data_IF_135898075461
#
_entry.id   IF_135898075461
#
_cell.length_a   1.000
_cell.length_b   1.000
_cell.length_c   1.000
_cell.angle_alpha   90.00
_cell.angle_beta   90.00
_cell.angle_gamma   90.00
#
_symmetry.space_group_name_H-M   'P 1'
#
loop_
_entity.id
_entity.type
_entity.pdbx_description
1 polymer ?
#
# COMPACT_ATOMS: atom_id res chain seq x y z
N UNK A 1 33.56 -41.82 21.53
CA UNK A 1 33.08 -42.60 22.67
C UNK A 1 31.89 -41.82 22.35
N UNK A 2 30.73 -42.29 22.48
CA UNK A 2 29.29 -41.36 22.61
C UNK A 2 29.05 -41.24 24.18
N UNK A 3 29.45 -39.56 24.25
CA UNK A 3 28.85 -39.29 25.65
C UNK A 3 27.86 -39.52 26.21
N UNK A 4 26.59 -39.45 25.71
CA UNK A 4 25.30 -39.65 26.13
C UNK A 4 25.52 -41.28 26.86
N UNK A 5 26.36 -42.06 26.31
CA UNK A 5 25.98 -43.55 26.92
C UNK A 5 26.73 -43.43 28.55
N UNK A 6 27.58 -42.87 28.98
CA UNK A 6 28.09 -43.12 30.35
C UNK A 6 27.06 -41.89 31.18
N UNK A 7 26.31 -41.40 30.92
CA UNK A 7 25.28 -40.74 32.13
C UNK A 7 24.21 -42.05 32.53
N UNK A 8 23.98 -43.15 32.02
CA UNK A 8 23.44 -43.99 32.60
C UNK A 8 24.20 -45.10 33.50
N UNK A 9 25.86 -45.18 32.85
CA UNK A 9 26.26 -45.90 33.76
C UNK A 9 25.94 -45.98 35.58
N UNK A 10 25.80 -46.88 36.09
CA UNK A 10 25.95 -47.18 37.51
C UNK A 10 27.38 -46.37 38.40
N UNK A 11 28.14 -46.29 37.55
CA UNK A 11 29.45 -46.10 38.02
C UNK A 11 30.22 -44.38 38.12
N UNK A 12 28.90 -44.24 36.92
CA UNK A 12 29.14 -42.44 36.62
C UNK A 12 29.13 -41.59 38.33
N UNK A 13 30.57 -41.08 38.26
CA UNK A 13 30.47 -40.26 39.21
C UNK A 13 31.60 -40.87 40.47
N UNK A 14 32.32 -42.32 40.21
CA UNK A 14 32.75 -42.80 40.86
C UNK A 14 34.30 -43.12 40.78
N UNK A 15 33.83 -44.42 39.94
CA UNK A 15 35.55 -45.07 38.75
C UNK A 15 35.16 -44.07 37.42
N UNK A 16 33.85 -43.51 36.71
CA UNK A 16 33.91 -42.94 35.31
C UNK A 16 34.15 -41.39 36.17
N UNK A 17 35.02 -40.17 35.43
CA UNK A 17 34.98 -38.99 35.82
C UNK A 17 33.76 -37.82 35.58
N UNK A 18 33.10 -37.00 36.29
CA UNK A 18 32.12 -36.74 36.05
C UNK A 18 32.73 -35.77 35.03
N UNK A 19 32.30 -35.50 34.30
CA UNK A 19 32.46 -34.49 33.00
C UNK A 19 31.97 -32.82 33.35
N UNK A 20 30.99 -33.14 34.03
CA UNK A 20 30.38 -31.84 34.41
C UNK A 20 31.04 -31.53 36.38
N UNK A 21 31.53 -31.59 36.40
CA UNK A 21 31.55 -31.50 38.13
C UNK A 21 33.14 -30.15 37.78
N UNK A 22 33.58 -29.92 36.84
CA UNK A 22 34.16 -28.30 36.36
C UNK A 22 33.82 -27.84 35.25
N UNK A 23 32.53 -27.67 35.48
CA UNK A 23 32.24 -26.76 34.07
C UNK A 23 32.76 -25.33 33.98
N UNK A 24 32.96 -25.14 32.45
CA UNK A 24 33.29 -23.58 32.25
C UNK A 24 32.90 -23.00 30.94
N UNK A 25 33.22 -21.83 30.56
CA UNK A 25 32.15 -21.43 29.96
C UNK A 25 32.38 -21.95 28.39
N UNK A 26 33.06 -22.67 28.13
CA UNK A 26 33.65 -23.50 26.92
C UNK A 26 33.40 -24.94 26.91
N UNK A 27 32.35 -25.84 28.09
CA UNK A 27 32.42 -26.73 28.41
C UNK A 27 31.14 -27.31 27.64
N UNK A 28 31.81 -27.73 26.34
CA UNK A 28 30.44 -28.81 25.22
C UNK A 28 28.73 -28.85 25.90
N UNK A 29 27.81 -28.37 25.19
CA UNK A 29 26.62 -29.20 26.03
C UNK A 29 25.96 -30.18 25.49
N UNK A 30 27.00 -30.97 24.49
CA UNK A 30 26.61 -32.36 24.38
C UNK A 30 27.57 -33.44 25.32
N UNK A 31 28.19 -32.95 26.00
CA UNK A 31 28.61 -33.93 26.72
C UNK A 31 28.40 -33.84 28.37
N UNK A 32 28.01 -32.24 28.85
CA UNK A 32 27.49 -31.86 29.69
C UNK A 32 26.09 -31.34 29.48
N UNK A 33 24.96 -31.63 29.47
CA UNK A 33 23.81 -30.94 28.97
C UNK A 33 23.66 -29.37 30.23
N UNK A 34 22.90 -28.40 29.58
CA UNK A 34 22.61 -27.57 30.44
C UNK A 34 21.30 -28.18 31.79
N UNK A 35 21.43 -27.69 32.78
CA UNK A 35 20.21 -27.46 33.62
C UNK A 35 19.01 -27.07 33.34
N UNK A 36 17.94 -27.95 33.56
CA UNK A 36 16.71 -27.17 33.13
C UNK A 36 16.09 -26.77 34.89
N UNK A 37 16.46 -26.65 35.51
CA UNK A 37 16.41 -26.15 36.95
C UNK A 37 17.04 -24.58 36.42
N UNK A 38 15.91 -24.01 36.64
CA UNK A 38 16.53 -22.16 36.49
C UNK A 38 17.17 -22.08 38.01
N UNK A 39 17.13 -21.91 38.89
CA UNK A 39 17.95 -22.15 39.84
C UNK A 39 20.03 -22.88 39.73
N UNK A 40 19.81 -23.68 39.05
CA UNK A 40 21.00 -24.43 38.90
C UNK A 40 21.64 -23.63 37.35
N UNK A 41 20.69 -23.12 36.56
CA UNK A 41 21.03 -22.64 35.08
C UNK A 41 21.81 -21.64 35.51
N UNK A 42 20.67 -20.53 36.66
CA UNK A 42 21.36 -19.61 37.67
C UNK A 42 22.81 -19.46 37.48
N UNK A 43 23.55 -20.69 37.88
CA UNK A 43 24.82 -20.67 38.43
C UNK A 43 25.45 -21.57 37.66
N UNK A 44 25.05 -21.65 35.97
CA UNK A 44 25.77 -22.81 35.52
C UNK A 44 27.04 -21.67 34.59
N UNK A 45 28.12 -21.60 34.62
CA UNK A 45 29.13 -20.43 34.03
C UNK A 45 29.15 -20.17 32.62
N UNK A 46 28.09 -21.08 31.97
CA UNK A 46 27.99 -21.08 30.14
C UNK A 46 26.61 -20.56 29.94
N UNK A 47 26.00 -19.83 30.91
CA UNK A 47 24.60 -19.27 31.20
C UNK A 47 24.74 -18.36 29.90
N UNK A 48 24.24 -17.66 28.88
CA UNK A 48 23.88 -16.89 28.11
C UNK A 48 24.62 -17.09 26.94
N UNK A 49 25.26 -18.16 26.82
CA UNK A 49 25.75 -18.14 25.91
C UNK A 49 25.77 -19.74 25.18
N UNK A 50 26.76 -20.94 25.44
CA UNK A 50 26.28 -22.20 25.34
C UNK A 50 24.94 -22.82 26.10
N UNK A 51 24.76 -22.30 27.53
CA UNK A 51 23.59 -22.73 27.78
C UNK A 51 22.48 -21.00 27.97
N UNK A 52 21.26 -21.98 27.69
CA UNK A 52 20.68 -20.55 27.78
C UNK A 52 20.11 -19.62 29.11
N UNK A 53 20.08 -18.75 29.03
CA UNK A 53 19.92 -17.12 30.19
C UNK A 53 18.34 -17.54 31.24
N UNK A 54 18.29 -17.71 31.94
CA UNK A 54 16.99 -18.06 32.69
C UNK A 54 16.57 -16.97 33.13
N UNK A 55 17.13 -16.11 32.90
CA UNK A 55 16.47 -14.23 32.74
C UNK A 55 16.30 -13.81 31.81
N UNK A 56 16.36 -14.46 30.26
CA UNK A 56 16.19 -13.96 28.94
C UNK A 56 14.98 -13.25 29.06
N UNK A 57 14.89 -12.70 28.39
CA UNK A 57 12.99 -12.09 27.96
C UNK A 57 12.16 -13.62 27.48
N UNK A 58 12.60 -14.13 26.81
CA UNK A 58 12.17 -15.55 26.17
C UNK A 58 11.60 -16.55 27.15
N UNK A 59 12.17 -16.39 27.93
CA UNK A 59 12.09 -17.47 29.28
C UNK A 59 11.40 -16.93 30.10
N UNK A 60 11.33 -15.60 30.50
CA UNK A 60 10.80 -15.31 31.44
C UNK A 60 8.96 -14.79 31.50
N UNK A 61 8.54 -15.35 32.69
CA UNK A 61 7.22 -15.29 32.58
C UNK A 61 6.48 -14.94 33.93
N UNK A 62 5.61 -14.56 33.85
CA UNK A 62 4.55 -13.50 34.67
C UNK A 62 5.02 -13.87 36.59
N UNK A 63 5.17 -15.33 36.27
CA UNK A 63 5.32 -16.64 37.62
C UNK A 63 6.65 -16.50 37.85
N UNK A 64 8.07 -16.47 36.82
CA UNK A 64 9.30 -16.37 37.61
C UNK A 64 10.02 -15.88 38.73
N UNK A 65 10.09 -16.73 39.38
CA UNK A 65 10.88 -15.87 41.37
C UNK A 65 11.55 -14.99 40.75
N UNK A 66 11.41 -13.67 41.99
CA UNK A 66 12.49 -12.88 42.09
C UNK A 66 14.19 -13.48 42.35
N UNK A 67 13.69 -14.31 43.11
CA UNK A 67 15.14 -15.45 43.85
C UNK A 67 15.70 -15.98 42.85
N UNK A 68 15.14 -15.91 41.56
CA UNK A 68 16.29 -16.78 40.79
C UNK A 68 16.27 -15.54 39.56
N UNK A 69 15.64 -14.87 39.16
CA UNK A 69 15.98 -13.29 38.17
C UNK A 69 15.82 -12.22 38.77
N UNK A 70 16.49 -11.35 39.80
CA UNK A 70 16.07 -10.17 40.42
C UNK A 70 15.17 -9.53 39.17
N UNK A 71 14.11 -8.74 39.62
CA UNK A 71 13.47 -7.08 39.00
C UNK A 71 15.12 -6.34 38.37
N UNK A 72 14.59 -6.11 37.15
CA UNK A 72 15.44 -4.71 36.91
C UNK A 72 14.73 -3.43 37.74
N UNK A 73 16.28 -2.67 38.07
CA UNK A 73 15.96 -1.39 38.96
C UNK A 73 15.86 -0.40 37.92
N UNK A 74 16.53 -0.67 36.47
CA UNK A 74 15.97 1.01 35.97
C UNK A 74 14.51 0.52 35.55
N UNK A 75 13.85 1.98 35.42
CA UNK A 75 12.16 1.69 34.90
C UNK A 75 12.48 1.39 33.06
N UNK A 76 13.62 1.93 32.18
CA UNK A 76 13.20 1.45 30.69
C UNK A 76 13.52 -0.04 31.04
N UNK A 77 13.85 -0.88 31.67
CA UNK A 77 13.87 -2.53 31.49
C UNK A 77 12.58 -3.14 32.15
N UNK A 78 12.16 -1.81 33.43
CA UNK A 78 10.94 -2.74 33.99
C UNK A 78 9.66 -2.49 33.01
N UNK A 79 9.43 -1.74 32.40
CA UNK A 79 8.56 -1.59 31.08
C UNK A 79 8.16 -3.00 30.80
N UNK A 80 9.45 -3.51 30.13
CA UNK A 80 9.30 -4.65 29.02
C UNK A 80 9.18 -5.91 29.78
N UNK A 81 9.42 -6.05 31.69
CA UNK A 81 9.10 -7.15 32.59
C UNK A 81 7.65 -7.94 32.68
N UNK A 82 7.93 -8.81 31.90
CA UNK A 82 6.61 -9.86 32.11
C UNK A 82 6.22 -9.58 33.44
N UNK A 83 6.56 -9.44 34.57
CA UNK A 83 6.11 -9.50 35.95
C UNK A 83 5.64 -8.42 36.63
N UNK A 84 5.49 -7.32 36.02
CA UNK A 84 5.47 -5.51 36.31
C UNK A 84 4.27 -5.55 36.77
N UNK A 85 4.09 -5.34 37.55
CA UNK A 85 2.75 -4.47 38.81
C UNK A 85 2.39 -6.15 39.41
N UNK A 86 3.47 -6.86 39.90
CA UNK A 86 3.04 -8.72 40.42
C UNK A 86 4.41 -8.84 41.56
N UNK A 87 5.32 -9.75 41.07
CA UNK A 87 6.58 -10.04 41.61
C UNK A 87 7.30 -8.54 41.42
N UNK A 88 7.70 -7.89 40.34
CA UNK A 88 8.15 -6.92 40.09
C UNK A 88 7.22 -5.68 39.99
N UNK A 89 8.08 -4.28 40.60
CA UNK A 89 7.81 -3.14 40.34
C UNK A 89 6.76 -2.59 38.91
N UNK A 90 6.10 -2.05 38.83
CA UNK A 90 5.47 -1.47 37.92
C UNK A 90 6.00 0.01 37.53
N UNK A 91 6.52 0.41 36.58
CA UNK A 91 6.97 1.44 36.86
C UNK A 91 5.73 2.65 36.35
N UNK A 92 4.68 2.29 35.98
CA UNK A 92 3.48 2.84 35.87
C UNK A 92 2.55 3.13 36.83
N UNK A 93 3.09 2.04 38.05
CA UNK A 93 2.10 2.58 39.12
C UNK A 93 1.68 3.84 39.84
N UNK A 94 0.85 4.11 40.02
CA UNK A 94 0.91 5.49 41.34
C UNK A 94 1.96 5.51 42.14
N UNK A 95 2.52 4.59 43.12
CA UNK A 95 3.91 5.01 43.68
C UNK A 95 5.02 5.04 42.98
N UNK A 96 5.35 4.58 41.69
CA UNK A 96 6.85 4.48 41.70
C UNK A 96 6.66 5.31 40.27
N UNK A 97 5.53 6.16 39.79
CA UNK A 97 5.53 7.18 38.57
C UNK A 97 5.66 8.21 39.15
N UNK A 98 6.99 8.91 38.63
CA UNK A 98 7.29 10.73 38.66
C UNK A 98 7.02 11.53 37.72
N UNK A 99 7.38 12.58 37.98
CA UNK A 99 6.81 13.65 37.48
C UNK A 99 7.68 13.73 35.81
N UNK A 100 9.07 13.27 36.15
CA UNK A 100 9.93 13.11 34.61
C UNK A 100 9.98 11.95 34.07
N UNK A 101 9.03 10.98 34.11
CA UNK A 101 8.58 9.72 33.67
C UNK A 101 8.17 9.97 31.88
N UNK A 102 9.63 9.23 31.04
CA UNK A 102 8.80 10.01 29.86
C UNK A 102 7.73 8.77 29.34
N UNK A 103 7.34 9.21 28.42
CA UNK A 103 5.75 8.51 27.52
C UNK A 103 6.25 6.78 27.14
N UNK A 104 7.31 6.59 26.83
CA UNK A 104 8.36 5.54 26.09
C UNK A 104 8.42 4.38 27.68
N UNK A 105 8.59 5.20 28.60
CA UNK A 105 8.38 4.55 29.54
C UNK A 105 6.68 3.79 30.59
N UNK A 106 6.53 4.98 30.50
CA UNK A 106 4.90 5.10 30.66
C UNK A 106 3.93 5.71 30.00
N UNK A 107 3.36 5.13 29.67
CA UNK A 107 2.10 5.94 28.51
C UNK A 107 1.36 6.63 29.16
N UNK A 108 0.60 8.30 28.57
CA UNK A 108 -0.16 8.77 29.23
C UNK A 108 -1.33 8.32 29.49
N UNK A 109 -2.44 8.49 30.56
CA UNK A 109 -3.83 7.63 30.62
C UNK A 109 -4.40 8.47 29.13
N UNK A 110 -5.02 7.95 28.72
CA UNK A 110 -6.20 8.65 27.56
C UNK A 110 -7.51 8.69 27.83
N UNK A 111 -7.82 8.30 29.19
CA UNK A 111 -9.09 8.06 29.99
C UNK A 111 -9.22 9.04 31.04
N UNK A 112 -10.00 10.50 30.47
CA UNK A 112 -10.19 11.71 31.24
C UNK A 112 -9.87 11.79 32.59
N UNK A 113 -10.52 10.61 33.35
CA UNK A 113 -10.32 10.56 35.00
C UNK A 113 -8.96 10.12 35.55
N UNK A 114 -8.52 9.41 34.75
CA UNK A 114 -6.95 8.67 35.18
C UNK A 114 -6.16 9.86 34.75
N UNK A 115 -6.08 10.33 33.65
CA UNK A 115 -5.60 11.85 33.11
C UNK A 115 -5.40 12.87 34.09
N UNK A 116 -6.52 13.50 35.04
CA UNK A 116 -6.67 14.24 35.90
C UNK A 116 -6.07 14.07 37.04
N UNK A 117 -6.07 12.56 36.70
CA UNK A 117 -4.99 12.13 38.61
C UNK A 117 -3.70 11.70 38.19
N UNK A 118 -2.98 11.73 36.86
CA UNK A 118 -1.72 11.84 36.35
C UNK A 118 -1.36 13.10 36.72
N UNK A 119 -0.02 12.71 38.09
CA UNK A 119 0.96 13.35 38.36
C UNK A 119 1.69 14.37 37.41
N UNK A 120 1.92 14.00 35.65
CA UNK A 120 2.68 14.11 35.20
C UNK A 120 1.26 15.05 33.91
N UNK A 121 0.10 15.11 33.99
CA UNK A 121 -1.15 16.05 33.32
C UNK A 121 -0.19 17.49 33.59
N UNK A 122 0.06 18.22 34.10
CA UNK A 122 0.21 19.49 33.49
C UNK A 122 2.04 19.79 32.78
N UNK A 123 2.77 18.82 32.76
CA UNK A 123 3.76 17.95 31.99
C UNK A 123 3.65 17.71 30.73
N UNK A 124 4.50 16.37 30.77
CA UNK A 124 4.76 15.49 29.65
C UNK A 124 3.66 14.96 29.51
N UNK A 125 2.59 14.66 29.92
CA UNK A 125 1.30 14.21 29.71
C UNK A 125 -0.11 15.28 29.41
N UNK A 126 0.16 16.64 29.13
CA UNK A 126 -0.37 17.76 28.73
C UNK A 126 -0.89 17.63 27.19
N UNK A 127 -1.78 18.07 26.97
CA UNK A 127 -2.45 18.16 25.80
C UNK A 127 -2.04 19.19 24.75
N UNK A 128 -1.33 19.96 25.52
CA UNK A 128 -0.45 20.98 24.70
C UNK A 128 1.15 20.43 24.03
N UNK A 129 1.18 19.12 24.67
CA UNK A 129 2.28 18.56 24.10
C UNK A 129 1.96 17.40 23.48
N UNK A 130 0.77 17.41 23.50
CA UNK A 130 0.51 15.96 23.12
C UNK A 130 0.85 14.82 23.76
N UNK A 131 0.70 14.94 24.92
CA UNK A 131 1.29 13.82 25.84
C UNK A 131 0.32 12.78 26.19
N UNK A 132 -0.97 13.57 26.24
CA UNK A 132 -1.94 12.27 26.70
C UNK A 132 -3.43 12.99 25.70
N UNK A 133 -3.70 12.38 24.82
CA UNK A 133 -5.06 12.65 24.12
C UNK A 133 -5.96 12.11 23.92
N UNK A 134 -7.45 12.57 23.77
CA UNK A 134 -8.68 11.74 24.31
C UNK A 134 -9.67 11.97 22.72
N UNK A 135 -10.63 11.09 22.63
CA UNK A 135 -11.14 11.12 21.60
C UNK A 135 -11.53 12.71 20.97
N UNK A 136 -11.40 13.90 22.40
CA UNK A 136 -11.96 14.96 22.40
C UNK A 136 -11.13 16.02 22.18
N UNK A 137 -9.93 15.91 22.23
CA UNK A 137 -8.63 16.90 22.25
C UNK A 137 -8.79 17.05 20.60
N UNK A 138 -8.92 18.82 20.73
CA UNK A 138 -8.69 19.10 19.23
C UNK A 138 -7.72 19.02 18.31
N UNK A 139 -7.81 18.93 17.08
CA UNK A 139 -6.67 18.39 16.09
C UNK A 139 -5.62 19.85 16.00
N UNK A 140 -6.12 20.57 16.33
CA UNK A 140 -5.38 22.04 15.96
C UNK A 140 -4.13 21.79 17.11
N UNK A 141 -4.76 21.68 18.50
CA UNK A 141 -4.02 21.69 19.17
C UNK A 141 -2.72 20.24 19.07
N UNK A 142 -3.09 18.96 18.77
CA UNK A 142 -2.43 17.91 18.23
C UNK A 142 -2.92 17.24 17.08
N UNK A 143 -2.18 17.20 15.89
CA UNK A 143 -2.24 16.91 14.50
C UNK A 143 -2.56 15.87 14.49
N UNK A 144 -3.46 14.95 13.83
CA UNK A 144 -3.34 13.40 13.86
C UNK A 144 -2.00 13.20 13.52
N UNK A 145 -2.10 11.63 13.82
CA UNK A 145 -1.17 10.60 13.35
C UNK A 145 -0.88 10.65 12.07
N UNK A 146 0.05 10.82 10.71
CA UNK A 146 0.76 10.46 9.31
C UNK A 146 0.77 8.92 9.46
N UNK A 147 1.40 8.44 10.25
CA UNK A 147 1.49 7.15 10.09
C UNK A 147 0.13 5.98 10.38
N UNK A 148 0.36 5.00 9.61
CA UNK A 148 -0.97 4.56 10.14
C UNK A 148 -0.80 3.60 11.79
N UNK A 149 0.31 2.76 11.88
CA UNK A 149 0.68 2.38 13.32
C UNK A 149 0.20 3.36 14.40
N UNK A 150 0.38 4.23 14.12
CA UNK A 150 0.11 5.42 15.51
C UNK A 150 -1.25 6.15 15.35
N UNK A 151 -1.63 6.08 13.92
CA UNK A 151 -3.45 6.63 13.73
C UNK A 151 -3.52 5.65 14.13
N UNK A 152 -3.86 4.09 14.42
CA UNK A 152 -4.98 3.25 14.47
C UNK A 152 -4.78 3.21 16.45
N UNK A 153 -3.51 3.74 17.13
CA UNK A 153 -3.80 3.85 18.49
C UNK A 153 -4.47 5.67 19.54
N UNK A 154 -4.55 6.36 17.79
CA UNK A 154 -5.04 7.79 18.70
C UNK A 154 -6.40 6.99 18.59
N UNK A 155 -6.95 8.28 20.10
CA UNK A 155 -8.37 7.62 20.38
C UNK A 155 -9.19 8.70 19.32
N UNK A 156 -8.67 9.44 18.95
CA UNK A 156 -9.61 10.43 17.86
C UNK A 156 -9.42 10.04 16.79
N UNK A 157 -8.95 8.52 15.83
CA UNK A 157 -8.71 7.75 14.83
C UNK A 157 -10.51 7.53 14.36
N UNK A 158 -11.55 7.40 14.87
CA UNK A 158 -12.79 7.71 14.65
C UNK A 158 -13.83 8.37 14.59
N UNK A 159 -13.28 9.10 15.28
CA UNK A 159 -13.77 10.58 15.57
C UNK A 159 -13.08 12.04 14.88
N UNK A 160 -12.22 12.68 15.52
CA UNK A 160 -11.61 13.92 14.61
C UNK A 160 -10.90 13.96 13.75
N UNK A 161 -9.97 12.12 13.48
CA UNK A 161 -8.88 11.95 13.40
C UNK A 161 -9.48 11.41 12.04
N UNK A 162 -10.71 10.77 12.18
CA UNK A 162 -11.11 9.65 11.03
C UNK A 162 -11.19 10.16 9.33
N UNK A 163 -11.49 11.32 9.15
CA UNK A 163 -10.99 11.97 7.40
C UNK A 163 -10.17 12.89 7.78
N UNK A 164 -9.49 13.48 8.62
CA UNK A 164 -8.40 14.29 8.27
C UNK A 164 -6.96 13.81 7.85
N UNK A 165 -7.14 12.63 8.23
CA UNK A 165 -6.01 11.04 7.72
C UNK A 165 -6.14 10.41 6.97
N UNK A 166 -6.03 10.37 5.67
CA UNK A 166 -6.59 9.10 4.75
C UNK A 166 -5.61 8.07 4.25
N UNK A 167 -5.50 7.29 4.44
CA UNK A 167 -4.81 5.95 3.96
C UNK A 167 -5.30 5.48 2.50
N UNK A 168 -4.16 4.41 2.07
CA UNK A 168 -5.02 3.99 0.66
C UNK A 168 -5.78 2.70 1.11
N UNK A 169 -5.91 2.09 2.20
CA UNK A 169 -6.67 1.14 2.73
C UNK A 169 -8.13 1.35 3.64
N UNK A 170 -7.98 3.28 3.31
CA UNK A 170 -8.96 3.78 4.30
C UNK A 170 -10.21 3.49 3.58
N UNK A 171 -11.28 2.58 4.16
CA UNK A 171 -12.70 2.18 3.18
C UNK A 171 -13.61 3.63 3.11
N UNK A 172 -14.30 3.43 1.88
CA UNK A 172 -14.90 4.60 1.15
C UNK A 172 -16.13 4.62 2.08
N UNK A 173 -16.89 3.96 2.98
CA UNK A 173 -18.37 3.77 3.78
C UNK A 173 -17.21 4.59 5.17
N UNK A 174 -15.86 4.24 5.79
CA UNK A 174 -15.46 5.87 6.25
C UNK A 174 -15.70 6.54 6.24
N UNK A 175 -14.84 7.00 5.25
CA UNK A 175 -14.71 8.23 4.59
C UNK A 175 -15.08 8.33 3.15
N UNK A 176 -15.78 9.16 2.49
CA UNK A 176 -16.52 9.16 1.06
C UNK A 176 -15.39 9.80 0.65
N UNK A 177 -14.73 9.08 -0.69
CA UNK A 177 -13.99 9.90 -1.59
C UNK A 177 -14.63 11.45 -1.95
N UNK A 178 -13.77 12.50 -2.43
CA UNK A 178 -13.93 13.47 -2.63
C UNK A 178 -14.78 13.59 -4.26
N UNK A 179 -15.65 14.49 -4.52
CA UNK A 179 -16.29 14.80 -6.07
C UNK A 179 -15.43 15.57 -6.68
N UNK A 180 -14.81 16.75 -5.86
CA UNK A 180 -14.09 17.56 -6.45
C UNK A 180 -12.91 16.55 -7.53
N UNK A 181 -12.52 17.28 -8.67
CA UNK A 181 -11.72 16.38 -9.11
C UNK A 181 -9.87 16.75 -8.26
N UNK A 182 -9.74 17.84 -8.03
CA UNK A 182 -8.56 18.16 -7.72
C UNK A 182 -7.98 17.49 -6.18
N UNK A 183 -9.21 17.63 -5.64
CA UNK A 183 -9.33 17.24 -4.16
C UNK A 183 -8.73 15.77 -4.34
N UNK A 184 -9.74 14.78 -5.47
CA UNK A 184 -9.85 13.38 -5.71
C UNK A 184 -8.33 13.02 -6.37
N UNK A 185 -7.63 13.73 -6.97
CA UNK A 185 -6.03 13.64 -7.85
C UNK A 185 -5.55 13.78 -6.39
N UNK A 186 -5.53 14.25 -4.66
CA UNK A 186 -4.77 14.19 -3.89
C UNK A 186 -4.95 13.76 -2.79
N UNK A 187 -6.06 12.64 -3.11
CA UNK A 187 -6.59 11.53 -2.47
C UNK A 187 -5.79 10.01 -2.51
N UNK A 188 -4.75 9.85 -1.49
CA UNK A 188 -4.36 8.76 -1.27
C UNK A 188 -4.76 7.30 -1.97
N UNK A 189 -6.06 7.51 -2.29
CA UNK A 189 -7.25 6.22 -2.30
C UNK A 189 -7.29 6.42 -4.21
N UNK A 190 -6.68 7.23 -4.58
CA UNK A 190 -7.35 8.02 -6.10
C UNK A 190 -7.05 7.02 -6.79
N UNK A 191 -5.87 6.00 -6.68
CA UNK A 191 -5.88 4.73 -7.56
C UNK A 191 -6.46 3.69 -7.20
N UNK A 192 -7.00 3.41 -6.11
CA UNK A 192 -7.27 2.33 -6.11
C UNK A 192 -8.71 2.31 -5.18
N UNK A 193 -9.55 2.50 -4.02
CA UNK A 193 -10.83 2.39 -3.56
C UNK A 193 -11.19 3.63 -4.11
N UNK A 194 -11.13 5.28 -4.31
CA UNK A 194 -11.30 5.73 -5.28
C UNK A 194 -11.14 6.32 -6.86
N UNK A 195 -11.11 5.17 -7.39
CA UNK A 195 -10.71 5.32 -8.69
C UNK A 195 -12.14 5.24 -9.39
N UNK A 196 -12.82 5.22 -8.73
CA UNK A 196 -14.56 5.39 -9.43
C UNK A 196 -14.69 6.57 -9.02
N UNK A 197 -14.76 6.88 -8.13
CA UNK A 197 -15.51 8.30 -7.46
C UNK A 197 -16.06 9.42 -8.43
N UNK A 198 -15.40 9.49 -9.61
CA UNK A 198 -15.98 10.77 -10.44
C UNK A 198 -15.98 9.53 -11.88
N UNK A 199 -17.09 9.92 -12.69
CA UNK A 199 -17.13 9.36 -14.00
C UNK A 199 -17.37 10.57 -14.70
N UNK A 200 -16.47 11.03 -15.71
CA UNK A 200 -17.18 11.56 -17.26
C UNK A 200 -17.59 10.80 -17.89
N UNK A 201 -18.03 11.31 -19.50
CA UNK A 201 -18.17 10.58 -20.43
C UNK A 201 -16.79 10.37 -21.02
N UNK A 202 -15.26 10.97 -20.67
CA UNK A 202 -14.57 10.15 -20.82
C UNK A 202 -13.81 9.13 -20.11
N UNK A 203 -13.98 8.47 -18.98
CA UNK A 203 -13.38 8.08 -18.03
C UNK A 203 -13.66 6.37 -18.90
N UNK A 204 -12.31 6.32 -18.50
CA UNK A 204 -12.12 4.72 -19.74
C UNK A 204 -12.57 3.10 -18.85
N UNK A 205 -13.01 2.63 -19.29
CA UNK A 205 -13.66 0.86 -18.72
C UNK A 205 -12.27 0.73 -17.93
N UNK A 206 -11.18 0.54 -18.51
CA UNK A 206 -9.68 0.19 -17.74
C UNK A 206 -10.26 0.68 -16.29
N UNK A 207 -10.17 2.32 -15.76
CA UNK A 207 -10.24 3.47 -15.15
C UNK A 207 -11.36 2.69 -14.41
N UNK A 208 -12.32 2.70 -14.69
CA UNK A 208 -13.99 2.51 -14.03
C UNK A 208 -14.42 1.33 -14.78
N UNK A 209 -14.82 -0.01 -14.43
CA UNK A 209 -15.60 -0.67 -14.95
C UNK A 209 -17.14 -0.49 -15.31
N UNK A 210 -17.17 -0.12 -16.49
CA UNK A 210 -19.37 -0.05 -16.88
C UNK A 210 -19.98 -1.10 -15.88
N UNK A 211 -20.80 -0.43 -15.67
CA UNK A 211 -22.25 -1.26 -14.41
C UNK A 211 -22.40 -1.93 -15.88
N UNK A 212 -23.10 -3.15 -15.13
CA UNK A 212 -23.57 -4.45 -15.19
C UNK A 212 -25.36 -4.60 -15.91
N UNK A 213 -25.54 -3.61 -14.47
CA UNK A 213 -26.80 -3.62 -14.13
C UNK A 213 -27.16 -2.86 -15.24
N UNK A 214 -28.18 -3.04 -15.67
CA UNK A 214 -29.29 -2.15 -16.61
C UNK A 214 -29.67 -0.73 -15.95
N UNK A 215 -30.19 -0.63 -14.66
CA UNK A 215 -30.79 0.58 -13.91
C UNK A 215 -29.24 1.59 -13.46
N UNK A 216 -28.07 1.22 -13.18
CA UNK A 216 -26.80 1.37 -13.02
C UNK A 216 -26.16 1.89 -14.05
N UNK A 217 -26.40 0.71 -15.33
CA UNK A 217 -26.03 1.79 -16.63
C UNK A 217 -26.49 3.18 -17.21
N UNK A 218 -27.81 2.90 -16.90
CA UNK A 218 -29.03 4.22 -17.77
C UNK A 218 -28.42 5.51 -16.73
N UNK A 219 -27.47 5.41 -15.55
CA UNK A 219 -27.08 6.80 -15.17
C UNK A 219 -25.99 6.98 -15.17
N UNK A 220 -24.66 5.67 -15.58
CA UNK A 220 -23.79 6.36 -15.90
C UNK A 220 -23.10 7.22 -16.96
N UNK A 221 -22.23 8.14 -16.79
CA UNK A 221 -22.58 9.42 -17.52
C UNK A 221 -21.75 8.69 -19.32
N UNK A 222 -21.32 7.47 -19.17
CA UNK A 222 -20.45 7.18 -20.45
C UNK A 222 -21.74 6.11 -20.87
N UNK A 223 -22.58 5.86 -20.39
CA UNK A 223 -23.96 4.83 -20.78
C UNK A 223 -23.80 4.93 -22.42
N UNK A 224 -23.51 6.13 -23.42
CA UNK A 224 -23.94 6.06 -24.65
C UNK A 224 -22.99 6.19 -25.21
N UNK A 225 -21.46 5.83 -24.92
CA UNK A 225 -20.57 5.44 -25.77
C UNK A 225 -19.59 4.84 -24.77
N UNK A 226 -18.46 4.86 -24.41
CA UNK A 226 -17.61 3.76 -23.70
C UNK A 226 -18.41 2.48 -23.43
N UNK A 227 -19.63 3.04 -22.21
CA UNK A 227 -20.15 1.88 -21.91
C UNK A 227 -21.04 0.96 -23.03
N UNK A 228 -21.54 1.74 -23.81
CA UNK A 228 -22.81 0.86 -24.59
C UNK A 228 -21.69 0.35 -25.45
N UNK A 229 -20.29 0.16 -25.94
CA UNK A 229 -19.70 -0.63 -26.81
C UNK A 229 -19.15 -1.83 -25.99
N UNK A 230 -19.35 -1.66 -24.48
CA UNK A 230 -18.50 -2.72 -23.72
C UNK A 230 -19.52 -4.06 -23.36
N UNK A 231 -20.73 -3.65 -23.91
CA UNK A 231 -22.03 -4.77 -23.39
C UNK A 231 -21.88 -5.80 -24.76
N UNK A 232 -21.13 -5.42 -26.06
CA UNK A 232 -21.03 -5.69 -27.17
C UNK A 232 -20.11 -6.78 -27.49
N UNK A 233 -19.33 -7.16 -26.71
CA UNK A 233 -18.80 -8.89 -26.34
C UNK A 233 -17.82 -8.41 -25.34
N UNK A 234 -18.08 -9.94 -24.40
CA UNK A 234 -17.84 -11.47 -24.64
C UNK A 234 -18.52 -12.05 -24.83
N UNK A 235 -19.16 -12.93 -25.98
CA UNK A 235 -19.69 -14.05 -26.36
C UNK A 235 -20.02 -14.43 -28.00
N UNK A 236 -18.89 -13.56 -29.03
CA UNK A 236 -19.36 -13.80 -29.60
C UNK A 236 -18.37 -15.86 -30.03
N UNK A 237 -18.74 -16.30 -29.37
CA UNK A 237 -19.08 -17.84 -30.00
C UNK A 237 -20.04 -18.02 -30.84
N UNK A 238 -19.34 -18.37 -31.76
CA UNK A 238 -19.92 -18.45 -33.53
C UNK A 238 -20.73 -19.94 -33.42
N UNK A 239 -22.26 -19.87 -33.43
CA UNK A 239 -22.92 -20.89 -33.65
C UNK A 239 -22.38 -21.73 -35.00
N UNK A 240 -21.31 -22.21 -35.72
CA UNK A 240 -21.49 -23.11 -36.47
C UNK A 240 -20.90 -24.62 -36.00
N UNK A 241 -21.39 -24.77 -34.82
CA UNK A 241 -21.34 -26.24 -34.19
C UNK A 241 -22.31 -27.09 -34.77
N UNK A 242 -22.67 -27.70 -35.64
CA UNK A 242 -23.30 -29.01 -36.34
C UNK A 242 -23.32 -29.89 -35.70
N UNK A 243 -23.89 -30.70 -34.88
CA UNK A 243 -24.42 -31.81 -34.53
C UNK A 243 -24.65 -32.56 -34.91
N UNK A 244 -24.26 -33.89 -35.77
CA UNK A 244 -24.73 -35.16 -36.82
C UNK A 244 -25.88 -35.81 -35.76
N UNK A 245 -26.98 -35.88 -36.89
CA UNK A 245 -28.19 -36.26 -36.16
C UNK A 245 -29.18 -35.78 -36.09
N UNK A 246 -30.53 -35.57 -35.73
CA UNK A 246 -31.51 -36.50 -36.79
C UNK A 246 -32.38 -36.00 -38.40
N UNK A 247 -32.12 -36.71 -38.83
CA UNK A 247 -33.29 -36.56 -40.37
C UNK A 247 -34.82 -36.57 -39.35
N UNK A 248 -35.44 -35.87 -40.29
CA UNK A 248 -36.92 -35.70 -40.14
C UNK A 248 -37.08 -34.21 -41.82
N UNK A 249 -37.50 -35.33 -42.47
CA UNK A 249 -38.06 -34.91 -43.76
C UNK A 249 -39.66 -34.20 -44.23
N UNK A 250 -40.12 -33.32 -43.19
CA UNK A 250 -41.20 -32.99 -43.99
C UNK A 250 -41.99 -31.67 -43.20
N UNK A 251 -41.37 -30.42 -44.11
CA UNK A 251 -42.31 -29.16 -44.25
C UNK A 251 -41.47 -28.16 -45.10
N UNK A 252 -42.44 -28.08 -46.17
CA UNK A 252 -42.45 -27.22 -47.37
C UNK A 252 -42.36 -25.73 -47.20
N UNK A 253 -41.64 -25.22 -47.88
CA UNK A 253 -41.69 -23.44 -48.62
C UNK A 253 -42.66 -23.17 -48.02
N UNK A 254 -42.28 -21.67 -47.47
CA UNK A 254 -43.16 -20.51 -47.11
C UNK A 254 -41.86 -19.54 -47.81
N UNK A 255 -41.90 -18.82 -48.63
CA UNK A 255 -42.28 -17.49 -49.26
C UNK A 255 -42.07 -16.09 -47.98
N UNK A 256 -41.52 -15.07 -47.69
CA UNK A 256 -42.07 -14.01 -47.34
C UNK A 256 -40.16 -13.07 -47.22
N UNK A 257 -40.30 -11.84 -47.94
CA UNK A 257 -39.62 -11.22 -48.44
C UNK A 257 -39.53 -10.37 -47.17
N UNK A 258 -38.02 -8.94 -47.29
CA UNK A 258 -37.82 -8.25 -46.52
C UNK A 258 -36.44 -8.55 -45.36
N UNK A 259 -36.18 -7.72 -45.11
CA UNK A 259 -35.07 -6.58 -45.62
C UNK A 259 -33.72 -6.34 -46.06
N UNK A 260 -33.65 -5.01 -46.89
CA UNK A 260 -32.85 -4.55 -47.47
C UNK A 260 -31.46 -3.63 -46.78
N UNK A 261 -31.82 -3.57 -46.01
CA UNK A 261 -30.91 -2.09 -44.71
C UNK A 261 -29.44 -2.32 -44.99
N UNK A 262 -28.78 -3.42 -45.38
CA UNK A 262 -27.15 -3.50 -44.98
C UNK A 262 -26.50 -2.99 -46.10
N UNK A 263 -26.90 -2.79 -47.12
CA UNK A 263 -26.44 -2.19 -48.39
C UNK A 263 -26.13 -0.79 -48.52
N UNK A 264 -27.09 -0.01 -48.63
CA UNK A 264 -27.43 1.64 -47.88
C UNK A 264 -25.81 2.08 -47.51
N UNK A 265 -25.57 1.83 -46.47
CA UNK A 265 -24.25 2.11 -45.50
C UNK A 265 -23.53 1.71 -46.12
N UNK A 266 -22.74 1.24 -46.73
CA UNK A 266 -21.41 0.41 -47.33
C UNK A 266 -21.19 1.55 -48.91
N UNK A 267 -22.25 2.21 -49.64
CA UNK A 267 -22.40 3.04 -50.37
C UNK A 267 -21.96 4.30 -49.67
N UNK A 268 -22.79 4.69 -48.82
CA UNK A 268 -22.01 6.09 -48.05
C UNK A 268 -21.15 6.29 -47.34
N UNK A 269 -20.36 5.41 -46.81
CA UNK A 269 -18.66 5.42 -46.07
C UNK A 269 -18.13 5.41 -47.69
N UNK A 270 -18.41 4.44 -48.66
CA UNK A 270 -17.42 4.67 -49.71
C UNK A 270 -17.26 6.20 -50.11
N UNK A 271 -18.93 6.96 -49.98
CA UNK A 271 -18.43 8.50 -50.61
C UNK A 271 -18.10 8.78 -50.15
N UNK A 272 -17.99 8.68 -48.60
CA UNK A 272 -17.27 10.10 -47.10
C UNK A 272 -15.60 10.17 -47.29
N UNK A 273 -15.09 8.70 -47.74
CA UNK A 273 -13.81 8.48 -47.52
C UNK A 273 -13.57 9.02 -49.14
N UNK A 274 -13.74 8.39 -50.01
CA UNK A 274 -13.69 9.25 -51.34
C UNK A 274 -13.34 11.12 -51.26
N UNK A 275 -14.93 11.43 -50.61
CA UNK A 275 -14.78 12.62 -50.40
C UNK A 275 -13.49 13.52 -49.23
N UNK A 276 -13.25 12.63 -48.52
CA UNK A 276 -11.70 13.26 -47.76
C UNK A 276 -10.72 12.76 -48.09
N UNK A 277 -10.79 12.20 -49.34
CA UNK A 277 -9.42 11.84 -50.26
C UNK A 277 -9.18 12.67 -51.23
N UNK A 278 -10.38 13.80 -52.15
CA UNK A 278 -10.30 14.36 -53.16
C UNK A 278 -9.42 15.90 -52.32
N UNK A 279 -10.51 16.01 -51.27
CA UNK A 279 -9.59 17.33 -50.15
C UNK A 279 -8.68 16.99 -50.30
N UNK A 280 -8.08 16.17 -49.65
CA UNK A 280 -6.35 15.82 -49.05
C UNK A 280 -5.52 16.00 -50.20
N UNK A 281 -5.90 15.57 -51.69
CA UNK A 281 -5.15 15.86 -52.48
C UNK A 281 -5.21 17.10 -53.33
N UNK A 282 -6.49 17.56 -53.53
CA UNK A 282 -6.56 19.03 -53.89
C UNK A 282 -5.91 19.58 -52.66
N UNK A 283 -5.57 20.05 -51.66
CA UNK A 283 -4.62 20.74 -50.65
C UNK A 283 -3.37 20.42 -50.47
N UNK A 284 -3.56 19.23 -50.85
CA UNK A 284 -1.35 19.16 -51.15
C UNK A 284 -1.22 19.60 -52.80
N UNK A 285 -2.04 19.58 -53.53
CA UNK A 285 -1.79 20.30 -54.53
C UNK A 285 -1.55 21.75 -54.72
N UNK A 286 -2.76 22.13 -53.97
CA UNK A 286 -2.34 23.78 -53.57
C UNK A 286 -0.92 24.06 -52.97
N UNK A 287 -0.64 23.55 -51.64
CA UNK A 287 0.76 23.61 -51.04
C UNK A 287 2.16 23.27 -51.77
N UNK A 288 1.85 22.51 -52.79
CA UNK A 288 2.72 22.35 -53.86
C UNK A 288 3.38 23.32 -54.95
N UNK A 289 1.91 23.96 -55.79
CA UNK A 289 1.84 24.93 -56.38
C UNK A 289 2.46 26.21 -55.70
N UNK A 290 2.14 26.43 -54.96
CA UNK A 290 2.72 27.85 -53.69
C UNK A 290 3.81 27.84 -53.35
N UNK A 291 4.16 25.97 -53.12
CA UNK A 291 5.56 26.00 -52.66
C UNK A 291 6.92 26.16 -53.72
N UNK A 292 6.19 26.12 -55.13
CA UNK A 292 6.63 25.89 -56.41
C UNK A 292 6.65 27.68 -56.87
N UNK A 293 6.11 28.47 -57.19
CA UNK A 293 5.92 29.44 -56.96
C UNK A 293 6.86 30.76 -56.58
N UNK A 294 6.61 30.22 -55.03
CA UNK A 294 7.49 30.76 -53.73
C UNK A 294 9.20 30.32 -53.92
N UNK A 295 9.45 29.57 -54.42
CA UNK A 295 11.05 28.76 -55.05
C UNK A 295 11.47 29.36 -56.64
N UNK A 296 10.53 30.00 -57.80
CA UNK A 296 10.45 30.46 -58.45
C UNK A 296 10.49 31.95 -58.44
N UNK A 297 10.17 32.27 -57.46
CA UNK A 297 10.03 34.20 -57.01
C UNK A 297 11.40 34.31 -56.20
N UNK A 298 12.17 33.08 -55.51
CA UNK A 298 13.18 33.33 -54.87
C UNK A 298 14.01 33.30 -55.91
N UNK A 299 14.63 32.60 -56.94
CA UNK A 299 15.61 32.11 -58.00
C UNK A 299 15.73 33.25 -58.67
N UNK A 300 14.34 33.95 -59.14
CA UNK A 300 13.96 35.15 -60.03
C UNK A 300 15.44 36.32 -59.40
N UNK A 301 15.39 36.30 -57.80
CA UNK A 301 16.18 37.38 -57.13
C UNK A 301 17.55 37.39 -57.15
N UNK A 302 17.82 36.18 -56.78
CA UNK A 302 19.62 36.12 -57.85
C UNK A 302 19.90 36.87 -58.66
N UNK A 303 19.56 36.27 -59.85
CA UNK A 303 20.30 36.64 -61.11
C UNK A 303 20.09 38.09 -61.50
N UNK A 304 19.68 39.03 -60.83
CA UNK A 304 19.64 40.55 -60.79
C UNK A 304 20.73 41.00 -60.62
N UNK A 305 21.32 40.30 -59.36
CA UNK A 305 22.04 41.17 -58.56
C UNK A 305 23.57 40.92 -58.83
N UNK A 306 24.03 40.04 -59.71
CA UNK A 306 25.50 39.90 -60.22
C UNK A 306 25.25 40.18 -61.62
N UNK A 307 25.87 41.61 -62.05
CA UNK A 307 25.82 42.22 -62.77
C UNK A 307 27.12 42.92 -62.54
N UNK A 308 28.73 42.40 -62.90
CA UNK A 308 29.30 43.54 -62.14
C UNK A 308 30.76 44.23 -63.25
N UNK A 309 30.51 45.55 -62.98
CA UNK A 309 30.91 46.38 -63.32
C UNK A 309 32.39 46.22 -63.79
N UNK A 310 32.52 46.28 -65.51
CA UNK A 310 33.89 46.21 -65.42
C UNK A 310 34.58 47.64 -65.71
N UNK A 311 35.98 47.19 -65.05
CA UNK A 311 36.82 48.30 -64.59
C UNK A 311 37.07 49.31 -65.82
N UNK A 312 37.59 50.48 -64.95
CA UNK A 312 38.07 51.50 -65.95
C UNK A 312 39.88 50.84 -65.25
N UNK A 313 40.52 51.13 -66.23
CA UNK A 313 42.05 51.10 -66.66
C UNK A 313 42.53 52.34 -66.65
N UNK A 314 43.43 52.96 -65.68
CA UNK A 314 44.22 53.99 -65.03
C UNK A 314 44.98 53.97 -66.11
N UNK A 315 44.98 54.64 -67.63
CA UNK A 315 46.72 54.87 -68.40
C UNK A 315 47.18 56.69 -67.54
N UNK A 316 48.72 56.49 -67.18
CA UNK A 316 49.21 57.44 -67.03
C UNK A 316 49.74 57.93 -68.38
#
# INVERSE_FOLDING_TARGET
EDPALLQNDPRYGDLCPNPCININPSTSTVTCPCPTDPTLLQNDPRKGGLCPDSCSQQLLNSSTSIAVCPCETLPAKQKDDPRKGGLCPDPCSKANLKIDTTTDICPCPTNPADLENDIRKDGICSSDQCGAITSTTPIETCECPKAQSDFDKDPRATGLCKCKVIFESTPNGTCPCPTDPTDLKNDPRANGLCKCAIITSTTTNETCKCPTNSTELANDPRKDGICKAAIVTPGDEDPTETKPGDIDPDKKDGDDDDDDDSKGWRKILQYVVYGVSAVMVVTALIVLITLFLYIKCYRGKETVIYQKPQGIEMNN
#
